data_IF_692285750890
#
_entry.id   IF_692285750890
#
_cell.length_a   1.000
_cell.length_b   1.000
_cell.length_c   1.000
_cell.angle_alpha   90.00
_cell.angle_beta   90.00
_cell.angle_gamma   90.00
#
_symmetry.space_group_name_H-M   'P 1'
#
loop_
_entity.id
_entity.type
_entity.pdbx_description
1 polymer ?
#
# COMPACT_ATOMS: atom_id res chain seq x y z
N UNK A 1 -34.54 50.79 69.92
CA UNK A 1 -34.11 49.83 70.03
C UNK A 1 -33.69 49.76 68.45
N UNK A 2 -32.94 49.74 67.95
CA UNK A 2 -32.27 49.72 66.13
C UNK A 2 -32.32 48.23 65.82
N UNK A 3 -33.24 47.46 65.66
CA UNK A 3 -33.12 46.20 64.63
C UNK A 3 -32.28 46.35 63.26
N UNK A 4 -31.02 45.77 63.20
CA UNK A 4 -30.50 45.42 62.26
C UNK A 4 -30.62 43.92 61.81
N UNK A 5 -31.28 44.04 60.47
CA UNK A 5 -31.32 43.04 59.76
C UNK A 5 -30.39 42.64 58.67
N UNK A 6 -29.77 41.86 59.31
CA UNK A 6 -28.05 40.81 57.95
C UNK A 6 -28.72 40.04 57.31
N UNK A 7 -29.03 40.55 55.68
CA UNK A 7 -29.38 39.78 54.80
C UNK A 7 -27.89 38.62 54.22
N UNK A 8 -28.30 37.32 53.63
CA UNK A 8 -27.34 36.68 53.81
C UNK A 8 -26.85 36.50 52.28
N UNK A 9 -25.60 36.50 52.02
CA UNK A 9 -25.16 36.73 50.51
C UNK A 9 -25.10 34.98 49.82
N UNK A 10 -25.75 35.06 49.22
CA UNK A 10 -25.95 33.99 48.16
C UNK A 10 -24.91 33.53 47.12
N UNK A 11 -23.40 33.26 47.56
CA UNK A 11 -22.75 33.18 46.88
C UNK A 11 -22.92 32.00 45.78
N UNK A 12 -23.40 32.19 44.44
CA UNK A 12 -24.06 31.32 43.41
C UNK A 12 -22.78 30.97 42.75
N UNK A 13 -21.75 29.74 43.24
CA UNK A 13 -20.97 29.17 41.94
C UNK A 13 -21.42 28.72 40.54
N UNK A 14 -21.29 29.50 39.63
CA UNK A 14 -20.80 29.01 38.60
C UNK A 14 -19.98 28.21 37.98
N UNK A 15 -20.24 26.77 37.72
CA UNK A 15 -19.09 25.88 37.50
C UNK A 15 -20.03 25.87 36.02
N UNK A 16 -18.18 26.71 35.07
CA UNK A 16 -18.42 26.49 34.02
C UNK A 16 -17.98 25.20 33.56
N UNK A 17 -19.02 23.99 33.05
CA UNK A 17 -18.72 22.73 31.88
C UNK A 17 -17.71 22.96 31.03
N UNK A 18 -16.37 23.08 31.04
CA UNK A 18 -15.52 23.02 30.06
C UNK A 18 -15.65 21.96 28.96
N UNK A 19 -17.02 21.56 28.09
CA UNK A 19 -17.32 20.85 27.19
C UNK A 19 -16.18 20.88 26.38
N UNK A 20 -15.13 20.33 26.15
CA UNK A 20 -14.04 20.29 25.14
C UNK A 20 -14.93 19.47 23.90
N UNK A 21 -15.45 19.99 23.14
CA UNK A 21 -15.75 20.15 21.76
C UNK A 21 -14.59 19.21 20.61
N UNK A 22 -14.36 18.18 20.67
CA UNK A 22 -13.14 18.03 19.63
C UNK A 22 -14.21 18.11 18.00
N UNK A 23 -13.46 18.48 17.76
CA UNK A 23 -14.17 19.04 16.38
C UNK A 23 -14.29 17.20 15.50
N UNK A 24 -15.43 16.93 14.81
CA UNK A 24 -15.50 15.31 14.22
C UNK A 24 -14.36 15.55 12.98
N UNK A 25 -13.79 14.06 13.45
CA UNK A 25 -12.89 14.29 12.36
C UNK A 25 -13.80 13.96 10.82
N UNK A 26 -12.75 14.71 9.99
CA UNK A 26 -13.28 14.21 8.51
C UNK A 26 -13.25 12.57 8.39
N UNK A 27 -14.59 12.48 7.46
CA UNK A 27 -14.61 11.13 7.07
C UNK A 27 -13.26 10.65 6.55
N UNK A 28 -12.33 10.93 5.78
CA UNK A 28 -11.22 10.80 5.06
C UNK A 28 -9.73 10.72 6.01
N UNK A 29 -9.85 11.31 7.29
CA UNK A 29 -8.91 11.13 8.49
C UNK A 29 -9.34 10.21 9.53
N UNK A 30 -10.49 9.30 8.99
CA UNK A 30 -10.69 8.53 9.71
C UNK A 30 -9.96 7.26 9.77
N UNK A 31 -9.17 6.51 10.61
CA UNK A 31 -8.80 5.65 10.94
C UNK A 31 -9.60 4.35 11.10
N UNK A 32 -10.54 4.37 11.72
CA UNK A 32 -11.27 3.72 12.85
C UNK A 32 -11.48 2.01 12.37
N UNK A 33 -11.86 2.31 10.81
CA UNK A 33 -11.68 1.05 9.87
C UNK A 33 -10.56 0.11 9.44
N UNK A 34 -9.52 0.91 10.05
CA UNK A 34 -7.74 0.08 9.50
C UNK A 34 -7.63 -0.08 10.19
N UNK A 35 -6.77 -1.24 10.11
CA UNK A 35 -6.22 -1.98 11.48
C UNK A 35 -4.46 -2.37 10.75
N UNK A 36 -3.64 -2.50 11.31
CA UNK A 36 -2.28 -2.35 11.29
C UNK A 36 -2.09 -3.99 10.60
N UNK A 37 -1.28 -4.17 9.43
CA UNK A 37 -1.02 -5.52 9.03
C UNK A 37 -0.39 -6.41 10.13
N UNK A 38 0.86 -6.22 10.62
CA UNK A 38 1.36 -6.67 11.87
C UNK A 38 0.50 -7.11 13.04
N UNK A 39 -0.59 -6.37 13.53
CA UNK A 39 -1.44 -6.90 14.18
C UNK A 39 -2.25 -7.99 13.98
N UNK A 40 -2.44 -8.15 12.29
CA UNK A 40 -3.47 -9.09 12.04
C UNK A 40 -3.02 -10.44 11.61
N UNK A 41 -1.57 -10.39 11.02
CA UNK A 41 -0.54 -11.00 10.04
C UNK A 41 0.72 -11.01 10.66
N UNK A 42 1.41 -11.34 11.96
CA UNK A 42 2.75 -10.99 12.74
C UNK A 42 3.84 -11.61 12.38
N UNK A 43 3.83 -12.90 11.07
CA UNK A 43 4.71 -13.19 10.86
C UNK A 43 4.98 -12.33 8.86
N UNK A 44 4.10 -11.75 8.72
CA UNK A 44 4.08 -10.59 7.93
C UNK A 44 5.59 -9.88 7.65
N UNK A 45 6.77 -10.53 6.65
CA UNK A 45 7.75 -8.79 6.59
C UNK A 45 7.31 -7.82 6.19
N UNK A 46 7.90 -6.74 7.02
CA UNK A 46 7.35 -5.13 6.35
C UNK A 46 9.02 -4.60 5.70
N UNK A 47 9.09 -4.47 4.28
CA UNK A 47 9.59 -3.26 3.74
C UNK A 47 9.37 -2.61 2.76
N UNK A 48 8.61 -1.58 3.80
CA UNK A 48 7.65 -0.81 3.30
C UNK A 48 8.40 0.50 2.80
N UNK A 49 8.35 0.86 1.14
CA UNK A 49 9.36 0.96 0.38
C UNK A 49 9.56 2.55 0.13
N UNK A 50 7.99 3.06 0.78
CA UNK A 50 7.97 4.18 0.46
C UNK A 50 8.36 5.38 1.71
N UNK A 51 8.78 4.27 2.83
CA UNK A 51 8.77 4.82 4.26
C UNK A 51 10.62 4.81 4.15
N UNK A 52 11.04 4.38 3.15
CA UNK A 52 12.51 3.75 3.25
C UNK A 52 12.83 4.84 1.94
N UNK A 53 13.99 5.10 1.45
CA UNK A 53 14.71 5.82 0.70
C UNK A 53 14.64 4.81 -0.85
N UNK A 54 14.50 3.45 -0.67
CA UNK A 54 14.80 2.29 -1.83
C UNK A 54 13.54 2.47 -2.41
N UNK A 55 13.53 3.35 -3.27
CA UNK A 55 11.82 3.44 -4.20
C UNK A 55 12.37 4.27 -5.19
N UNK A 56 11.81 4.26 -6.35
CA UNK A 56 11.38 5.33 -7.58
C UNK A 56 11.69 6.94 -7.51
N UNK A 57 11.58 7.58 -6.37
CA UNK A 57 11.66 8.64 -5.84
C UNK A 57 12.50 9.00 -5.30
N UNK A 58 13.62 7.82 -4.58
CA UNK A 58 14.93 7.93 -4.01
C UNK A 58 14.82 8.84 -2.67
N UNK A 59 13.63 9.42 -2.45
CA UNK A 59 13.33 10.07 -0.99
C UNK A 59 12.53 9.22 0.22
N UNK A 60 12.18 9.29 1.21
CA UNK A 60 11.15 9.03 1.75
C UNK A 60 9.95 10.28 1.07
N UNK A 61 8.49 9.04 1.01
CA UNK A 61 7.35 9.44 0.38
C UNK A 61 6.16 10.32 1.64
N UNK A 62 5.63 11.30 1.03
CA UNK A 62 5.11 12.52 2.27
C UNK A 62 4.23 11.44 2.71
N UNK A 63 3.82 11.50 4.20
CA UNK A 63 2.55 11.11 4.77
C UNK A 63 3.23 9.71 4.83
N UNK A 64 4.14 9.06 4.77
CA UNK A 64 4.70 7.61 5.82
C UNK A 64 5.54 8.27 6.94
N UNK A 65 4.76 8.09 8.18
CA UNK A 65 5.36 8.72 9.33
C UNK A 65 6.13 7.59 9.75
N UNK A 66 5.87 6.27 9.73
CA UNK A 66 6.64 5.27 10.23
C UNK A 66 6.57 3.99 9.62
N UNK A 67 7.53 2.59 9.84
CA UNK A 67 8.13 1.54 8.34
C UNK A 67 6.46 0.23 8.91
N UNK A 68 5.45 1.11 8.91
CA UNK A 68 4.51 0.22 8.97
C UNK A 68 3.36 0.22 7.85
N UNK A 69 2.18 -0.53 7.52
CA UNK A 69 1.30 -1.51 6.52
C UNK A 69 0.41 -1.35 7.19
N UNK A 70 -0.91 -0.51 6.78
CA UNK A 70 -2.03 -0.77 7.24
C UNK A 70 -3.38 -0.77 6.09
N UNK A 71 -4.64 -1.98 6.33
CA UNK A 71 -5.16 -1.84 5.52
C UNK A 71 -6.47 -1.73 6.28
N UNK A 72 -7.95 -1.88 5.24
CA UNK A 72 -9.11 -1.77 5.72
C UNK A 72 -9.45 -2.65 6.62
N UNK A 73 -9.93 -3.29 7.80
CA UNK A 73 -10.06 -4.62 8.37
C UNK A 73 -10.41 -6.00 7.60
N UNK A 74 -11.68 -5.98 6.57
CA UNK A 74 -11.66 -6.33 5.35
C UNK A 74 -10.52 -7.02 4.85
N UNK A 75 -9.60 -6.21 4.38
CA UNK A 75 -8.68 -6.36 3.69
C UNK A 75 -7.43 -7.30 3.70
N UNK A 76 -7.53 -6.64 5.29
CA UNK A 76 -6.31 -7.24 6.11
C UNK A 76 -7.01 -9.00 6.65
N UNK A 77 -8.02 -8.99 7.23
CA UNK A 77 -8.68 -10.17 6.94
C UNK A 77 -8.37 -11.27 5.79
N UNK A 78 -9.15 -10.88 4.32
CA UNK A 78 -8.62 -11.31 3.36
C UNK A 78 -7.07 -12.16 3.13
N UNK A 79 -6.34 -11.12 3.17
CA UNK A 79 -4.81 -11.18 3.54
C UNK A 79 -4.32 -11.96 4.64
N UNK A 80 -4.85 -12.00 5.21
CA UNK A 80 -4.23 -13.43 6.22
C UNK A 80 -4.86 -14.50 6.03
N UNK A 81 -5.88 -15.04 5.57
CA UNK A 81 -6.42 -16.17 4.99
C UNK A 81 -5.63 -16.26 3.73
N UNK A 82 -4.82 -15.47 2.66
CA UNK A 82 -3.32 -15.94 2.11
C UNK A 82 -2.40 -16.17 2.72
N UNK A 83 -1.90 -15.82 3.81
CA UNK A 83 -0.82 -15.52 4.41
C UNK A 83 -1.17 -17.28 4.78
N UNK A 84 -2.00 -17.60 6.03
CA UNK A 84 -2.35 -18.93 6.57
C UNK A 84 -2.12 -20.00 5.11
N UNK A 85 -2.54 -19.77 3.60
CA UNK A 85 -2.48 -20.77 3.03
C UNK A 85 -0.95 -20.82 2.49
N UNK A 86 -0.54 -19.72 2.38
CA UNK A 86 1.43 -19.89 1.60
C UNK A 86 1.98 -20.48 2.85
N UNK A 87 2.12 -20.28 4.25
CA UNK A 87 2.27 -20.84 5.19
C UNK A 87 2.98 -22.17 5.51
N UNK A 88 1.75 -22.82 4.60
CA UNK A 88 1.70 -23.70 4.84
C UNK A 88 2.31 -24.89 3.82
N UNK A 89 2.51 -23.40 2.94
CA UNK A 89 3.96 -24.00 1.71
C UNK A 89 4.91 -23.89 1.74
N UNK A 90 5.29 -23.53 2.83
CA UNK A 90 6.76 -22.69 3.30
C UNK A 90 7.14 -21.49 3.02
N UNK A 91 5.94 -20.61 2.34
CA UNK A 91 6.18 -18.80 2.37
C UNK A 91 5.63 -18.10 3.24
N UNK A 92 6.39 -16.72 3.93
CA UNK A 92 5.84 -15.90 3.85
C UNK A 92 5.32 -14.75 3.37
N UNK A 93 4.61 -13.63 3.64
CA UNK A 93 4.14 -12.37 2.69
C UNK A 93 5.21 -11.37 3.38
N UNK A 94 5.67 -10.68 2.32
CA UNK A 94 6.54 -9.41 2.02
C UNK A 94 6.18 -8.29 1.50
N UNK A 95 5.95 -7.62 2.67
CA UNK A 95 4.80 -6.49 2.18
C UNK A 95 5.80 -5.17 1.58
N UNK A 96 5.43 -4.59 0.76
CA UNK A 96 6.15 -3.59 0.09
C UNK A 96 5.40 -2.06 0.20
N UNK A 97 3.84 -2.13 -0.29
CA UNK A 97 3.15 -1.25 0.19
C UNK A 97 1.87 -1.57 0.54
N UNK A 98 1.12 -1.11 1.21
CA UNK A 98 -0.03 -1.18 1.24
C UNK A 98 -1.50 -0.12 1.61
N UNK A 99 -2.13 0.48 2.30
CA UNK A 99 -2.60 2.17 2.66
C UNK A 99 -1.73 3.17 2.10
N UNK A 100 -1.71 3.95 1.11
CA UNK A 100 -0.99 4.94 1.05
C UNK A 100 -1.96 6.17 1.06
N UNK A 101 -1.35 7.12 1.89
CA UNK A 101 -2.02 8.62 2.03
C UNK A 101 -1.86 9.47 0.34
N UNK A 102 -3.50 9.87 0.33
CA UNK A 102 -3.79 11.16 -0.91
C UNK A 102 -1.93 11.77 -0.93
N UNK A 103 -1.51 12.53 0.37
CA UNK A 103 -0.28 13.33 -0.29
C UNK A 103 0.83 12.53 -0.60
N UNK A 104 1.00 10.84 -0.77
CA UNK A 104 1.94 10.24 -1.21
C UNK A 104 1.65 10.18 -2.65
N UNK A 105 0.38 10.01 -2.80
CA UNK A 105 -0.03 9.99 -3.94
C UNK A 105 0.65 11.08 -5.06
N UNK A 106 0.05 12.50 -4.37
CA UNK A 106 0.44 14.15 -4.82
C UNK A 106 2.28 14.20 -4.66
N UNK A 107 3.07 13.29 -3.87
CA UNK A 107 4.47 13.02 -3.66
C UNK A 107 4.83 12.90 -5.44
N UNK A 108 4.25 11.78 -5.72
CA UNK A 108 4.31 11.20 -6.89
C UNK A 108 4.27 12.00 -7.56
N UNK A 109 3.02 12.74 -8.08
CA UNK A 109 2.92 13.78 -9.05
C UNK A 109 3.37 15.05 -9.40
N UNK A 110 4.27 15.52 -8.24
CA UNK A 110 4.96 16.41 -7.83
C UNK A 110 6.55 16.09 -8.72
N UNK A 111 6.84 14.85 -8.47
CA UNK A 111 7.89 13.83 -8.78
C UNK A 111 8.11 14.34 -10.13
N UNK A 112 7.18 13.62 -10.61
CA UNK A 112 7.29 13.28 -12.33
C UNK A 112 6.92 14.31 -12.43
N UNK A 113 6.48 15.36 -12.08
CA UNK A 113 6.14 16.59 -13.27
C UNK A 113 8.05 17.58 -12.77
N UNK A 114 8.75 17.35 -12.29
CA UNK A 114 9.71 17.88 -12.09
C UNK A 114 10.49 16.96 -12.94
N UNK A 115 10.89 16.85 -14.40
CA UNK A 115 11.98 16.00 -15.64
C UNK A 115 12.92 15.80 -14.85
N UNK A 116 13.51 16.71 -14.44
CA UNK A 116 15.74 17.04 -14.29
C UNK A 116 15.62 15.77 -12.78
N UNK A 117 14.92 15.52 -11.85
CA UNK A 117 15.01 14.85 -10.78
C UNK A 117 14.95 13.05 -11.45
N UNK A 118 15.97 12.57 -11.51
CA UNK A 118 16.26 11.40 -12.12
C UNK A 118 17.00 10.38 -11.57
N UNK A 119 17.06 11.07 -10.39
CA UNK A 119 17.97 9.97 -9.35
C UNK A 119 17.75 8.94 -9.30
N UNK A 120 16.92 7.87 -9.12
CA UNK A 120 16.51 6.52 -9.33
C UNK A 120 16.43 6.13 -10.66
N UNK A 121 16.35 6.47 -12.13
CA UNK A 121 16.51 6.24 -12.73
C UNK A 121 16.75 5.07 -13.93
N UNK A 122 17.91 4.82 -13.34
CA UNK A 122 18.82 3.52 -13.68
C UNK A 122 18.43 2.31 -12.70
N UNK A 123 17.49 2.23 -11.73
CA UNK A 123 16.84 1.19 -10.80
C UNK A 123 15.90 1.00 -11.16
N UNK A 124 15.15 1.66 -11.59
CA UNK A 124 13.41 1.15 -11.88
C UNK A 124 12.88 2.00 -13.27
N UNK A 125 13.23 3.01 -14.43
CA UNK A 125 13.19 3.55 -15.30
C UNK A 125 14.18 3.53 -16.30
N UNK A 126 14.69 2.20 -16.48
CA UNK A 126 16.01 3.28 -17.34
C UNK A 126 15.86 3.45 -18.37
N UNK A 127 14.76 2.62 -18.86
CA UNK A 127 14.34 2.57 -20.81
C UNK A 127 12.94 3.74 -20.85
N UNK A 128 12.35 4.61 -19.92
CA UNK A 128 11.64 5.51 -20.02
C UNK A 128 11.93 6.76 -19.65
N UNK A 129 11.64 7.76 -20.89
CA UNK A 129 12.03 9.06 -20.10
C UNK A 129 10.79 9.52 -19.34
N UNK A 130 10.91 10.17 -18.20
CA UNK A 130 10.32 10.78 -17.33
C UNK A 130 8.95 11.40 -17.88
N UNK A 131 9.10 12.01 -18.79
CA UNK A 131 7.83 12.48 -19.48
C UNK A 131 6.48 12.10 -20.00
N UNK A 132 6.69 10.91 -19.96
CA UNK A 132 6.01 9.67 -20.33
C UNK A 132 5.52 8.73 -19.52
N UNK A 133 5.43 9.23 -18.10
CA UNK A 133 5.02 8.59 -17.31
C UNK A 133 4.00 8.59 -16.95
N UNK A 134 3.12 9.86 -17.04
CA UNK A 134 1.56 10.17 -16.65
C UNK A 134 1.36 9.43 -17.82
N UNK A 135 1.21 9.33 -19.03
CA UNK A 135 0.56 9.10 -20.87
C UNK A 135 0.71 7.63 -20.90
N UNK A 136 1.38 6.94 -20.31
CA UNK A 136 1.50 5.56 -20.01
C UNK A 136 1.38 4.98 -18.60
N UNK A 137 0.62 5.52 -17.99
CA UNK A 137 -0.58 5.52 -16.49
C UNK A 137 0.70 5.12 -15.54
N UNK A 138 2.13 5.44 -15.41
CA UNK A 138 2.61 4.72 -14.05
C UNK A 138 2.63 5.49 -12.91
N UNK A 139 2.24 7.02 -13.34
CA UNK A 139 1.83 7.88 -12.25
C UNK A 139 0.26 8.08 -12.26
N UNK A 140 -0.54 8.42 -11.36
CA UNK A 140 -2.04 9.16 -11.77
C UNK A 140 -1.81 9.62 -9.99
N UNK A 141 -3.25 10.60 -10.61
CA UNK A 141 -3.73 11.63 -9.88
C UNK A 141 -4.21 10.98 -8.28
N UNK A 142 -5.04 9.76 -8.54
CA UNK A 142 -6.03 8.49 -7.80
C UNK A 142 -5.32 7.33 -7.37
N UNK A 143 -5.42 6.69 -6.77
CA UNK A 143 -4.79 5.39 -6.26
C UNK A 143 -5.44 4.10 -5.79
N UNK A 144 -5.53 2.98 -5.84
CA UNK A 144 -6.76 2.42 -5.16
C UNK A 144 -5.95 1.96 -4.29
N UNK A 145 -4.37 2.13 -3.43
CA UNK A 145 -3.97 2.01 -2.09
C UNK A 145 -4.51 3.27 -1.53
N UNK A 146 -5.08 4.27 -2.00
CA UNK A 146 -5.51 5.46 -1.09
C UNK A 146 -6.81 4.91 -0.42
N UNK A 147 -7.22 4.23 -0.95
CA UNK A 147 -9.07 3.49 -0.74
C UNK A 147 -8.54 2.42 0.64
N UNK A 148 -7.69 2.29 0.45
CA UNK A 148 -7.09 1.15 2.02
C UNK A 148 -7.39 0.00 1.79
N UNK A 149 -7.80 -0.56 0.25
CA UNK A 149 -7.64 -2.39 -0.16
C UNK A 149 -6.95 -2.81 -0.93
N UNK A 150 -5.91 -1.60 -1.22
CA UNK A 150 -4.88 -2.22 -2.09
C UNK A 150 -3.35 -3.01 -1.60
N UNK A 151 -2.73 -3.83 -1.83
CA UNK A 151 -1.12 -4.32 -1.10
C UNK A 151 -0.92 -4.50 -2.38
N UNK A 152 0.48 -3.92 -1.80
CA UNK A 152 1.53 -4.66 -3.00
C UNK A 152 2.77 -5.33 -2.57
N UNK A 153 2.83 -6.62 -2.27
CA UNK A 153 3.90 -7.85 -1.55
C UNK A 153 4.44 -8.68 -3.00
N UNK A 154 5.37 -9.46 -2.16
CA UNK A 154 5.87 -10.77 -2.80
C UNK A 154 5.84 -11.50 -1.54
N UNK A 155 6.71 -12.80 -2.24
CA UNK A 155 6.91 -13.95 -0.94
C UNK A 155 8.25 -14.15 -0.67
N UNK A 156 8.25 -14.65 0.56
CA UNK A 156 9.67 -14.60 1.26
C UNK A 156 9.46 -16.28 1.65
N UNK A 157 10.71 -17.16 1.30
CA UNK A 157 10.60 -18.50 1.14
C UNK A 157 11.44 -18.41 2.66
N UNK A 158 11.22 -19.47 3.36
CA UNK A 158 11.07 -19.99 4.98
C UNK A 158 12.37 -20.42 4.81
N UNK A 159 12.43 -21.53 4.05
CA UNK A 159 13.66 -22.08 3.73
C UNK A 159 15.15 -22.21 3.40
N UNK A 160 14.85 -21.15 2.55
CA UNK A 160 15.82 -20.37 1.91
C UNK A 160 16.54 -19.42 2.81
N UNK A 161 15.46 -18.77 3.47
CA UNK A 161 15.51 -17.62 3.82
C UNK A 161 15.37 -16.19 3.25
N UNK A 162 15.18 -16.08 1.96
CA UNK A 162 15.14 -15.06 1.25
C UNK A 162 14.03 -15.05 0.33
N UNK A 163 13.85 -13.47 -0.20
CA UNK A 163 12.76 -13.22 -1.25
C UNK A 163 12.48 -14.35 -2.39
N UNK A 164 11.28 -14.92 -2.76
CA UNK A 164 11.03 -15.10 -3.65
C UNK A 164 11.73 -14.69 -5.04
N UNK A 165 12.39 -15.26 -6.15
CA UNK A 165 12.71 -14.55 -7.13
C UNK A 165 11.67 -14.30 -8.19
N UNK A 166 10.88 -13.15 -8.59
CA UNK A 166 10.04 -13.10 -9.67
C UNK A 166 10.48 -12.22 -10.88
N UNK A 167 11.44 -12.68 -11.29
CA UNK A 167 12.56 -12.02 -12.25
C UNK A 167 12.26 -10.69 -12.76
N UNK A 168 11.73 -9.91 -11.75
CA UNK A 168 11.77 -8.42 -11.97
C UNK A 168 11.45 -8.16 -10.06
N UNK A 169 12.05 -6.06 -10.22
CA UNK A 169 12.27 -5.58 -8.99
C UNK A 169 10.69 -4.78 -8.95
N UNK A 170 10.27 -4.73 -7.46
CA UNK A 170 9.03 -3.79 -7.56
C UNK A 170 9.54 -2.94 -8.07
N UNK A 171 8.28 -1.86 -8.63
CA UNK A 171 8.16 -0.67 -9.02
C UNK A 171 9.12 -0.52 -10.22
N UNK A 172 9.36 -1.58 -10.95
CA UNK A 172 9.87 -1.44 -12.28
C UNK A 172 8.74 -1.06 -13.04
N UNK A 173 9.25 0.00 -13.77
CA UNK A 173 8.64 0.14 -14.98
C UNK A 173 8.68 0.10 -16.45
N UNK A 174 8.18 -1.23 -16.58
CA UNK A 174 8.12 -1.62 -18.06
C UNK A 174 6.88 -3.10 -17.69
N UNK A 175 7.27 -3.52 -19.51
CA UNK A 175 6.25 -4.48 -19.97
C UNK A 175 6.70 -5.85 -18.84
N UNK A 176 8.25 -5.50 -18.21
CA UNK A 176 8.70 -6.93 -17.68
C UNK A 176 7.79 -7.47 -15.81
N UNK A 177 6.65 -5.83 -15.49
CA UNK A 177 6.63 -6.32 -15.05
C UNK A 177 4.78 -6.39 -14.70
N UNK A 178 4.66 -6.55 -15.56
CA UNK A 178 2.91 -7.14 -16.62
C UNK A 178 2.67 -8.57 -15.84
N UNK A 179 1.99 -8.76 -15.40
CA UNK A 179 1.68 -10.24 -14.83
C UNK A 179 1.55 -11.36 -16.05
N UNK A 180 1.29 -10.87 -17.18
CA UNK A 180 1.34 -11.76 -18.25
C UNK A 180 2.87 -11.79 -19.13
N UNK A 181 3.63 -11.16 -18.80
CA UNK A 181 5.19 -10.66 -19.53
C UNK A 181 5.35 -12.48 -19.50
N UNK A 182 5.71 -12.94 -20.59
CA UNK A 182 6.39 -14.38 -20.81
C UNK A 182 5.44 -15.11 -20.23
N UNK A 183 4.19 -15.26 -20.25
CA UNK A 183 3.34 -16.43 -20.27
C UNK A 183 1.61 -15.55 -20.36
N UNK A 184 0.92 -16.61 -19.99
CA UNK A 184 -0.49 -16.16 -19.60
C UNK A 184 -0.81 -16.66 -18.67
N UNK A 185 -1.18 -15.33 -17.83
CA UNK A 185 -1.62 -15.62 -15.86
C UNK A 185 -3.18 -16.10 -16.04
N UNK A 186 -4.05 -16.26 -17.24
CA UNK A 186 -5.22 -17.03 -16.64
C UNK A 186 -4.97 -19.11 -16.97
N UNK A 187 -4.25 -19.07 -17.75
CA UNK A 187 -4.05 -20.22 -17.86
C UNK A 187 -2.65 -21.07 -17.04
N UNK A 188 -1.87 -20.19 -16.59
CA UNK A 188 -0.53 -20.53 -15.75
C UNK A 188 0.50 -20.82 -16.97
N UNK A 189 0.47 -20.58 -18.36
CA UNK A 189 1.42 -21.46 -19.27
C UNK A 189 2.19 -20.80 -19.09
N UNK A 190 3.72 -20.67 -19.25
CA UNK A 190 4.79 -20.10 -19.90
C UNK A 190 5.05 -20.48 -20.76
N UNK A 191 5.13 -18.96 -22.17
CA UNK A 191 4.80 -18.86 -23.53
C UNK A 191 6.55 -18.64 -23.97
N UNK A 192 7.34 -17.94 -23.02
CA UNK A 192 8.83 -17.02 -23.21
C UNK A 192 8.63 -16.28 -23.95
N UNK A 193 7.38 -15.60 -24.94
CA UNK A 193 7.27 -14.37 -25.15
C UNK A 193 7.30 -12.95 -24.62
N UNK A 194 8.91 -12.41 -25.25
CA UNK A 194 9.09 -11.39 -24.32
C UNK A 194 9.34 -10.06 -25.36
N UNK A 195 8.12 -10.18 -26.60
CA UNK A 195 8.05 -9.29 -27.75
C UNK A 195 8.11 -8.04 -26.90
N UNK A 196 7.10 -7.77 -25.92
CA UNK A 196 6.68 -6.17 -25.47
C UNK A 196 8.07 -5.65 -24.90
N UNK A 197 8.91 -6.65 -24.36
CA UNK A 197 10.18 -6.27 -23.90
C UNK A 197 11.27 -5.06 -24.79
N UNK A 198 11.84 -3.53 -24.29
CA UNK A 198 12.30 -3.32 -25.23
C UNK A 198 13.90 -3.03 -25.29
N UNK A 199 14.12 -4.16 -23.93
CA UNK A 199 15.67 -4.39 -23.97
C UNK A 199 15.60 -5.73 -24.10
N UNK A 200 15.01 -7.17 -24.94
CA UNK A 200 14.76 -8.42 -24.77
C UNK A 200 14.95 -8.61 -23.06
N UNK A 201 14.51 -8.43 -22.16
CA UNK A 201 14.71 -8.84 -20.94
C UNK A 201 13.60 -10.10 -21.29
N UNK A 202 13.92 -10.44 -20.69
CA UNK A 202 12.85 -12.12 -20.47
C UNK A 202 13.06 -12.60 -18.47
N UNK A 203 11.83 -13.44 -18.10
CA UNK A 203 11.80 -13.95 -17.15
C UNK A 203 12.14 -15.38 -17.30
N UNK A 204 12.14 -16.65 -16.41
CA UNK A 204 12.81 -17.48 -16.43
C UNK A 204 11.13 -18.60 -16.41
N UNK A 205 10.93 -19.93 -16.78
CA UNK A 205 9.50 -20.58 -16.42
C UNK A 205 9.52 -20.44 -14.80
N UNK A 206 10.48 -20.33 -13.68
CA UNK A 206 10.42 -20.56 -12.59
C UNK A 206 10.30 -19.24 -11.93
N UNK A 207 10.36 -18.29 -12.56
CA UNK A 207 10.41 -17.37 -12.11
C UNK A 207 8.53 -16.52 -12.51
N UNK A 208 8.02 -16.71 -13.70
CA UNK A 208 6.55 -17.23 -14.10
C UNK A 208 6.20 -18.26 -12.65
N UNK A 209 6.07 -18.99 -12.58
CA UNK A 209 5.46 -19.55 -12.02
C UNK A 209 5.64 -19.32 -10.26
N UNK A 210 6.35 -18.86 -9.88
CA UNK A 210 6.57 -17.88 -8.71
C UNK A 210 4.99 -16.66 -8.57
N UNK A 211 5.29 -16.20 -9.44
CA UNK A 211 4.46 -15.28 -9.85
C UNK A 211 2.99 -15.21 -9.91
N UNK A 212 2.44 -16.93 -10.57
CA UNK A 212 1.72 -17.30 -10.22
C UNK A 212 0.77 -17.96 -9.19
N UNK A 213 2.19 -18.42 -8.09
CA UNK A 213 1.85 -19.04 -6.82
C UNK A 213 1.32 -17.82 -6.04
N UNK A 214 1.67 -16.70 -6.14
CA UNK A 214 1.35 -15.72 -5.50
C UNK A 214 -0.32 -15.25 -6.16
N UNK A 215 -0.25 -15.09 -7.20
CA UNK A 215 -1.17 -14.08 -7.97
C UNK A 215 -2.85 -15.51 -7.49
N UNK A 216 -2.63 -16.77 -7.64
CA UNK A 216 -3.68 -17.71 -7.41
C UNK A 216 -4.12 -17.77 -5.57
N UNK A 217 -2.90 -17.70 -5.55
CA UNK A 217 -3.36 -17.66 -3.60
C UNK A 217 -4.26 -16.29 -3.26
N UNK A 218 -3.95 -15.15 -4.04
CA UNK A 218 -4.57 -13.52 -3.55
C UNK A 218 -5.62 -13.44 -4.25
N UNK A 219 -5.76 -14.24 -5.50
CA UNK A 219 -7.48 -14.63 -6.27
C UNK A 219 -8.55 -15.16 -5.43
N UNK A 220 -7.39 -16.66 -5.51
CA UNK A 220 -8.63 -17.57 -4.05
C UNK A 220 -9.20 -16.56 -3.00
N UNK A 221 -8.38 -15.53 -2.79
CA UNK A 221 -9.55 -15.12 -0.97
C UNK A 221 -10.09 -14.00 -1.62
N UNK A 222 -10.08 -13.21 -2.70
CA UNK A 222 -10.95 -12.24 -3.50
C UNK A 222 -10.66 -11.10 -3.48
N UNK A 223 -9.19 -11.57 -4.03
CA UNK A 223 -8.05 -10.04 -4.40
C UNK A 223 -8.27 -10.27 -5.90
N UNK A 224 -8.45 -9.09 -6.57
CA UNK A 224 -8.42 -8.97 -8.18
C UNK A 224 -6.13 -8.28 -8.45
N UNK A 225 -5.86 -8.43 -9.65
CA UNK A 225 -5.01 -8.51 -9.78
C UNK A 225 -5.00 -6.69 -10.83
N UNK A 226 -3.43 -6.00 -10.95
CA UNK A 226 -3.40 -5.29 -11.82
C UNK A 226 -2.85 -5.61 -12.82
N UNK A 227 -2.98 -5.39 -13.96
CA UNK A 227 -2.62 -5.86 -15.78
C UNK A 227 -1.16 -5.34 -15.82
N UNK A 228 -0.43 -4.20 -15.38
CA UNK A 228 0.62 -3.71 -15.36
C UNK A 228 1.81 -4.19 -14.26
N UNK A 229 1.33 -4.68 -13.30
CA UNK A 229 1.84 -5.05 -12.14
C UNK A 229 1.96 -6.18 -11.08
N UNK A 230 2.36 -7.56 -11.27
CA UNK A 230 2.43 -8.45 -10.98
C UNK A 230 2.63 -8.58 -8.87
N UNK A 231 2.93 -7.52 -8.59
CA UNK A 231 2.43 -7.42 -7.01
C UNK A 231 1.77 -6.73 -6.69
N UNK A 232 0.90 -5.92 -7.64
CA UNK A 232 -0.73 -5.58 -7.22
C UNK A 232 -1.30 -6.08 -7.05
N UNK A 233 -2.47 -5.82 -5.93
CA UNK A 233 -3.78 -6.50 -5.58
C UNK A 233 -4.51 -6.00 -4.79
N UNK A 234 -5.87 -5.92 -5.47
CA UNK A 234 -7.06 -4.76 -4.33
C UNK A 234 -8.42 -5.83 -4.52
N UNK A 235 -8.54 -5.58 -2.99
CA UNK A 235 -9.68 -6.37 -2.48
C UNK A 235 -11.03 -6.17 -3.78
N UNK A 236 -11.78 -7.33 -4.25
CA UNK A 236 -12.68 -7.12 -5.15
C UNK A 236 -13.90 -6.09 -4.46
N UNK A 237 -14.28 -6.54 -3.39
CA UNK A 237 -15.45 -6.04 -2.44
C UNK A 237 -14.82 -4.89 -1.57
N UNK A 238 -14.04 -4.55 -2.09
CA UNK A 238 -13.76 -3.10 -1.12
C UNK A 238 -14.68 -2.61 -0.21
N UNK A 239 -14.65 -1.67 0.83
CA UNK A 239 -15.61 -1.41 1.68
C UNK A 239 -15.98 0.33 1.33
N UNK A 240 -14.80 0.94 0.23
CA UNK A 240 -14.77 2.34 0.15
C UNK A 240 -14.26 2.58 -0.75
N UNK A 241 -14.62 1.89 -2.25
CA UNK A 241 -14.56 2.58 -3.61
C UNK A 241 -14.20 3.54 -3.97
N UNK A 242 -14.98 4.60 -3.07
CA UNK A 242 -14.65 6.07 -3.97
C UNK A 242 -14.07 6.58 -2.67
N UNK A 243 -13.23 6.73 -1.66
CA UNK A 243 -13.15 7.31 -0.58
C UNK A 243 -11.50 7.16 -0.36
N UNK A 244 -11.05 8.09 -0.51
CA UNK A 244 -9.57 8.61 -0.69
C UNK A 244 -9.17 9.05 0.47
N UNK A 245 -8.22 8.08 1.28
CA UNK A 245 -8.20 8.70 2.59
C UNK A 245 -7.02 9.58 2.65
N UNK A 246 -6.93 10.50 3.74
CA UNK A 246 -5.56 11.11 3.86
C UNK A 246 -4.97 11.35 4.97
N UNK A 247 -4.96 10.17 6.16
CA UNK A 247 -4.44 10.15 7.36
C UNK A 247 -2.72 9.39 7.13
N UNK A 248 -2.15 9.81 7.91
CA UNK A 248 -0.74 9.55 7.84
C UNK A 248 -0.62 7.80 8.05
N UNK A 249 0.24 6.89 7.54
CA UNK A 249 0.56 5.96 7.71
C UNK A 249 2.06 5.70 9.00
N UNK A 250 1.14 5.31 10.20
CA UNK A 250 1.86 5.21 11.53
C UNK A 250 0.46 3.96 12.06
N UNK A 251 1.78 3.42 13.11
CA UNK A 251 1.10 2.34 14.19
C UNK A 251 -0.36 3.22 14.34
N UNK A 252 -1.27 1.96 14.35
CA UNK A 252 -2.99 2.54 15.00
C UNK A 252 -2.21 2.44 16.51
N UNK A 253 -2.96 3.12 17.32
CA UNK A 253 -3.24 3.00 18.49
C UNK A 253 -4.87 2.51 18.85
N UNK A 254 -5.42 1.59 19.27
CA UNK A 254 -6.82 1.26 19.07
C UNK A 254 -6.77 0.39 20.70
#
# INVERSE_FOLDING_TARGET
MIRTHTLPLLIVALFATYCCKTSPVSPTEDSSQFVTISDVIPDAILEIRYFATYNFVGKRIDGYEEPTALLTRPAAEALKAVSDELIEKGYRLKIYDAYRPQKGVDHFVRWAADIADTLMRSYFYPDLDKSVLFDQLYIMEKSGHTRGSTVDLTLFDMHTEKEVDMGGTFDWFGPESHPDFCGNPETGEYTGDNSASRKGRSITPEQFANRMLLRDAMVRHGFKTLESEWWHFTLENEPYPDTYFTFPVKQLNH
#
